data_IF_224414872638
#
_entry.id   IF_224414872638
#
_cell.length_a   1.000
_cell.length_b   1.000
_cell.length_c   1.000
_cell.angle_alpha   90.00
_cell.angle_beta   90.00
_cell.angle_gamma   90.00
#
_symmetry.space_group_name_H-M   'P 1'
#
loop_
_entity.id
_entity.type
_entity.pdbx_description
1 polymer ?
#
# COMPACT_ATOMS: atom_id res chain seq x y z
N UNK A 1 10.97 12.56 17.05
CA UNK A 1 9.96 12.07 16.65
C UNK A 1 9.40 12.54 16.07
N UNK A 2 9.38 12.99 14.43
CA UNK A 2 9.09 13.46 14.01
C UNK A 2 7.80 13.31 12.97
N UNK A 3 7.26 11.88 13.60
CA UNK A 3 5.24 11.59 13.02
C UNK A 3 6.07 10.90 11.11
N UNK A 4 7.30 9.89 11.42
CA UNK A 4 7.84 9.31 10.13
C UNK A 4 6.96 8.38 9.97
N UNK A 5 6.36 7.45 9.08
CA UNK A 5 5.86 6.20 9.18
C UNK A 5 7.40 5.19 8.35
N UNK A 6 7.39 4.24 9.51
CA UNK A 6 8.36 3.48 9.08
C UNK A 6 7.88 2.12 8.43
N UNK A 7 9.04 1.26 7.59
CA UNK A 7 8.57 -0.06 7.16
C UNK A 7 8.80 -1.20 7.92
N UNK A 8 7.49 -1.98 7.62
CA UNK A 8 7.58 -3.31 8.27
C UNK A 8 7.67 -4.70 7.28
N UNK A 9 8.16 -6.01 7.97
CA UNK A 9 8.41 -6.56 7.25
C UNK A 9 7.60 -7.77 6.78
N UNK A 10 6.26 -7.36 7.47
CA UNK A 10 5.12 -8.22 7.18
C UNK A 10 3.73 -7.72 6.37
N UNK A 11 3.72 -6.60 5.29
CA UNK A 11 3.17 -5.88 4.56
C UNK A 11 2.36 -6.48 3.81
N UNK A 12 2.63 -7.66 3.13
CA UNK A 12 1.97 -8.54 2.09
C UNK A 12 1.32 -9.33 3.11
N UNK A 13 1.76 -9.94 3.90
CA UNK A 13 0.36 -10.92 4.65
C UNK A 13 -0.38 -9.92 5.30
N UNK A 14 -0.39 -8.74 5.76
CA UNK A 14 -0.84 -8.07 6.79
C UNK A 14 -2.13 -7.46 5.85
N UNK A 15 -2.17 -7.57 4.31
CA UNK A 15 -2.73 -6.67 3.39
C UNK A 15 -3.43 -8.24 2.70
N UNK A 16 -2.89 -9.17 2.67
CA UNK A 16 -3.24 -10.24 2.02
C UNK A 16 -4.36 -10.42 3.17
N UNK A 17 -4.48 -10.62 4.67
CA UNK A 17 -5.20 -10.86 5.33
C UNK A 17 -6.50 -9.99 5.43
N UNK A 18 -6.80 -9.03 4.92
CA UNK A 18 -7.65 -8.37 4.85
C UNK A 18 -8.52 -8.66 3.66
N UNK A 19 -8.00 -9.08 2.57
CA UNK A 19 -8.40 -8.87 1.44
C UNK A 19 -9.70 -9.81 1.41
N UNK A 20 -11.06 -9.03 1.14
CA UNK A 20 -12.55 -9.22 0.74
C UNK A 20 -13.18 -8.81 1.93
N UNK A 21 -12.47 -8.68 3.20
CA UNK A 21 -13.00 -7.67 4.47
C UNK A 21 -12.74 -6.30 4.30
N UNK A 22 -12.18 -5.50 3.67
CA UNK A 22 -11.51 -4.10 3.69
C UNK A 22 -11.53 -3.62 2.42
N UNK A 23 -11.88 -2.54 1.73
CA UNK A 23 -11.76 -2.30 0.53
C UNK A 23 -10.05 -1.70 -0.04
N UNK A 24 -9.75 -1.24 1.61
CA UNK A 24 -8.59 0.02 1.42
C UNK A 24 -7.34 -0.41 2.39
N UNK A 25 -6.45 -0.36 2.24
CA UNK A 25 -5.07 -0.55 3.46
C UNK A 25 -4.19 1.01 3.13
N UNK A 26 -4.28 1.66 4.05
CA UNK A 26 -2.62 2.33 4.25
C UNK A 26 -1.44 1.79 4.92
N UNK A 27 -0.28 1.70 4.12
CA UNK A 27 0.92 1.23 4.17
C UNK A 27 2.28 2.26 4.17
N UNK A 28 2.94 1.96 4.92
CA UNK A 28 4.51 2.38 4.56
C UNK A 28 4.62 2.63 3.42
N UNK A 29 4.89 3.98 3.23
CA UNK A 29 5.59 4.15 1.54
C UNK A 29 6.18 3.46 1.01
N UNK A 30 7.26 2.74 1.73
CA UNK A 30 8.87 2.31 1.17
C UNK A 30 8.15 0.74 1.06
N UNK A 31 6.85 0.00 1.93
CA UNK A 31 6.38 -1.21 1.52
C UNK A 31 4.95 -1.25 0.36
N UNK A 32 4.63 0.03 -0.15
CA UNK A 32 3.18 0.10 -0.62
C UNK A 32 2.78 -0.73 -2.39
N UNK A 33 4.25 -0.66 -2.73
CA UNK A 33 5.08 -1.88 -3.99
C UNK A 33 4.19 -3.15 -3.48
N UNK A 34 4.78 -3.63 -2.60
CA UNK A 34 4.65 -4.79 -2.10
C UNK A 34 3.03 -5.17 -1.81
N UNK A 35 2.46 -3.98 -0.75
CA UNK A 35 0.94 -4.35 -0.47
C UNK A 35 0.31 -4.56 -1.95
N UNK A 36 1.09 -3.75 -2.85
CA UNK A 36 -0.13 -3.26 -4.15
C UNK A 36 0.00 -4.69 -5.34
N UNK A 37 0.60 -6.05 -4.85
CA UNK A 37 0.82 -7.15 -5.15
C UNK A 37 -0.74 -7.92 -4.64
N UNK A 38 -1.33 -7.80 -3.59
CA UNK A 38 -2.73 -8.19 -3.17
C UNK A 38 -3.97 -7.34 -4.22
N UNK A 39 -4.62 -8.00 -5.07
CA UNK A 39 -5.77 -7.87 -6.17
C UNK A 39 -7.07 -7.68 -5.01
N UNK A 40 -7.64 -6.87 -5.48
CA UNK A 40 -8.74 -6.41 -4.89
C UNK A 40 -8.68 -5.74 -2.86
N UNK A 41 -7.79 -5.29 -2.61
CA UNK A 41 -7.31 -4.01 -1.82
C UNK A 41 -7.05 -2.93 -2.41
N UNK A 42 -7.47 -1.83 -2.24
CA UNK A 42 -6.43 -0.16 -3.05
C UNK A 42 -5.72 -0.14 -1.69
N UNK A 43 -4.33 -0.25 -2.01
CA UNK A 43 -3.17 -0.16 -1.33
C UNK A 43 -2.91 1.64 -1.62
N UNK A 44 -2.22 1.95 0.00
CA UNK A 44 -2.16 4.17 -0.26
C UNK A 44 -0.45 3.74 0.79
N UNK A 45 0.08 4.62 -0.22
CA UNK A 45 2.15 4.67 0.76
C UNK A 45 2.10 5.80 0.97
N UNK A 46 2.04 5.95 2.70
CA UNK A 46 2.88 7.69 3.01
C UNK A 46 3.63 7.10 4.58
N UNK A 47 4.43 8.39 4.16
CA UNK A 47 5.91 8.94 5.04
C UNK A 47 5.58 9.10 5.70
N UNK A 48 4.71 9.89 6.35
CA UNK A 48 4.47 10.34 8.10
C UNK A 48 2.98 10.28 8.46
N UNK A 49 2.33 10.11 9.25
CA UNK A 49 1.31 10.57 9.95
C UNK A 49 0.54 11.68 9.86
N UNK A 50 1.42 12.99 9.35
CA UNK A 50 0.48 14.38 8.86
C UNK A 50 -0.05 13.66 7.21
N UNK A 51 0.17 13.11 6.63
CA UNK A 51 -0.05 12.72 5.27
C UNK A 51 -1.56 11.68 5.67
N UNK A 52 -1.71 10.99 6.42
CA UNK A 52 -2.72 9.82 6.94
C UNK A 52 -3.94 11.12 6.98
N UNK A 53 -3.60 11.87 8.08
CA UNK A 53 -4.36 12.98 8.72
C UNK A 53 -4.85 13.95 7.94
N UNK A 54 -3.81 14.59 6.62
CA UNK A 54 -4.24 15.40 5.99
C UNK A 54 -5.45 14.76 4.96
N UNK A 55 -4.94 13.62 4.34
CA UNK A 55 -5.96 12.48 3.60
C UNK A 55 -7.87 12.40 3.98
N UNK A 56 -7.37 11.49 5.55
CA UNK A 56 -8.57 11.72 5.65
C UNK A 56 -9.63 13.35 6.67
N UNK A 57 -9.08 14.02 6.21
CA UNK A 57 -9.75 15.46 6.29
C UNK A 57 -10.23 15.93 5.26
N UNK A 58 -9.25 15.43 4.20
CA UNK A 58 -9.88 15.90 2.91
C UNK A 58 -9.16 16.88 2.65
N UNK A 59 -7.86 16.97 2.98
CA UNK A 59 -6.82 18.59 2.80
C UNK A 59 -6.34 18.03 1.67
N UNK A 60 -5.72 16.96 1.27
CA UNK A 60 -4.97 15.71 0.50
C UNK A 60 -5.18 15.21 0.02
N UNK A 61 -5.24 14.38 -1.51
CA UNK A 61 -5.96 13.53 -1.92
C UNK A 61 -4.50 12.70 -1.85
N UNK A 62 -4.15 11.61 -1.39
CA UNK A 62 -3.13 9.92 -1.54
C UNK A 62 -4.02 9.14 -2.42
N UNK A 63 -3.20 8.97 -3.59
CA UNK A 63 -4.09 7.82 -5.07
C UNK A 63 -3.75 6.64 -4.60
N UNK A 64 -4.03 5.68 -4.80
CA UNK A 64 -4.09 4.22 -4.52
C UNK A 64 -2.58 4.10 -5.69
N UNK A 65 -1.83 3.16 -5.29
CA UNK A 65 -0.59 2.41 -6.06
C UNK A 65 -1.60 1.61 -6.80
N UNK A 66 -0.66 1.40 -8.34
CA UNK A 66 -1.65 0.52 -9.55
C UNK A 66 -1.29 -0.96 -8.82
N UNK A 67 -2.33 -1.61 -8.70
CA UNK A 67 -2.41 -2.98 -8.54
C UNK A 67 -1.11 -4.07 -9.61
N UNK A 68 -0.66 -4.50 -8.76
CA UNK A 68 0.83 -4.88 -9.52
C UNK A 68 0.40 -6.80 -9.79
N UNK A 69 0.20 -7.29 -11.40
CA UNK A 69 -0.60 -8.60 -11.70
C UNK A 69 0.88 -9.54 -11.50
N UNK A 70 0.86 -10.65 -10.41
CA UNK A 70 2.43 -10.97 -10.29
C UNK A 70 2.39 -12.14 -11.61
N UNK A 71 0.94 -12.54 -12.67
CA UNK A 71 1.70 -13.19 -13.65
C UNK A 71 2.31 -12.14 -15.00
N UNK A 72 2.10 -10.76 -15.01
CA UNK A 72 2.92 -9.87 -15.64
C UNK A 72 4.58 -10.07 -15.03
N UNK A 73 5.00 -9.75 -14.21
CA UNK A 73 5.92 -9.88 -13.09
C UNK A 73 7.01 -11.09 -13.73
N UNK A 74 6.01 -12.27 -13.69
CA UNK A 74 6.91 -13.70 -13.94
C UNK A 74 7.07 -13.86 -15.18
N UNK A 75 6.30 -12.87 -16.27
CA UNK A 75 6.61 -13.11 -17.61
C UNK A 75 7.50 -11.83 -18.10
N UNK A 76 7.63 -10.84 -17.43
CA UNK A 76 8.64 -10.12 -17.92
C UNK A 76 10.17 -10.69 -17.48
N UNK A 77 10.28 -10.97 -16.31
CA UNK A 77 11.19 -12.09 -15.71
C UNK A 77 11.88 -13.09 -16.82
N UNK A 78 11.30 -13.74 -17.67
CA UNK A 78 11.45 -14.67 -18.21
C UNK A 78 12.09 -14.24 -19.62
N UNK A 79 12.57 -12.93 -19.58
CA UNK A 79 13.29 -12.45 -20.73
C UNK A 79 15.24 -12.31 -20.56
#
# INVERSE_FOLDING_TARGET
>A
MEGQVREVDGVLPSVLAVRGKVPKAVVPYNNRTEGALVSGVEVYGVKSLREIVAFLSGEEELKPEKPLDISEILRGKAR
#
